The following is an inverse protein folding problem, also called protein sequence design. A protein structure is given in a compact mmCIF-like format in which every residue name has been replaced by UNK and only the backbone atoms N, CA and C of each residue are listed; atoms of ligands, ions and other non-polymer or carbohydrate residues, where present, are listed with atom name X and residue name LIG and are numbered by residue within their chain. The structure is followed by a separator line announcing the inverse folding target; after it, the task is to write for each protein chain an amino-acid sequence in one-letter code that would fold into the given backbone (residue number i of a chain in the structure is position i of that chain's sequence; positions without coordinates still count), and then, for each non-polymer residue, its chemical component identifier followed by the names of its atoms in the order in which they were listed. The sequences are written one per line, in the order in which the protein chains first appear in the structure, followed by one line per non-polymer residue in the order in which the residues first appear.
data_IF_757864559821
#
_entry.id   IF_757864559821
#
_cell.length_a   1.000
_cell.length_b   1.000
_cell.length_c   1.000
_cell.angle_alpha   90.00
_cell.angle_beta   90.00
_cell.angle_gamma   90.00
#
_symmetry.space_group_name_H-M   'P 1'
#
loop_
_entity.id
_entity.type
_entity.pdbx_description
1 polymer ?
#
# COMPACT_ATOMS: atom_id res chain seq x y z
N UNK A 1 -13.02 -18.11 31.77
CA UNK A 1 -12.29 -16.90 31.19
C UNK A 1 -12.63 -15.70 30.33
N UNK A 2 -13.24 -14.64 30.86
CA UNK A 2 -14.05 -13.59 30.04
C UNK A 2 -13.13 -13.12 29.00
N UNK A 3 -12.80 -13.33 27.97
CA UNK A 3 -12.54 -12.43 26.92
C UNK A 3 -13.40 -11.08 26.92
N UNK A 4 -12.77 -10.33 27.71
CA UNK A 4 -12.99 -8.53 27.54
C UNK A 4 -12.53 -8.11 26.19
N UNK A 5 -14.32 -7.85 25.95
CA UNK A 5 -14.41 -7.31 24.34
C UNK A 5 -13.47 -5.91 24.56
N UNK A 6 -12.96 -6.02 23.00
CA UNK A 6 -11.95 -4.32 23.16
C UNK A 6 -12.94 -3.28 22.74
N UNK A 7 -12.92 -2.05 23.49
CA UNK A 7 -13.60 -0.92 23.10
C UNK A 7 -13.56 -0.74 21.69
N UNK A 8 -14.24 0.35 20.99
CA UNK A 8 -14.17 0.89 19.78
C UNK A 8 -12.99 1.66 19.14
N UNK A 9 -12.68 2.06 20.53
CA UNK A 9 -10.94 2.95 20.60
C UNK A 9 -10.09 2.20 20.32
N UNK A 10 -9.91 1.60 21.41
CA UNK A 10 -8.92 0.27 21.22
C UNK A 10 -8.65 -0.56 19.78
N UNK A 11 -10.10 -0.96 19.52
CA UNK A 11 -9.89 -1.27 18.16
C UNK A 11 -9.49 -0.75 17.25
N UNK A 12 -10.18 1.00 16.88
CA UNK A 12 -9.27 1.63 16.01
C UNK A 12 -7.30 1.71 16.23
N UNK A 13 -7.49 1.99 17.52
CA UNK A 13 -5.38 2.24 18.06
C UNK A 13 -4.82 0.69 17.02
N UNK A 14 -5.52 -0.32 17.33
CA UNK A 14 -5.08 -1.63 16.68
C UNK A 14 -5.25 -2.01 15.57
N UNK A 15 -5.79 -1.12 15.09
CA UNK A 15 -6.21 -1.06 13.29
C UNK A 15 -5.40 0.14 12.82
N UNK A 16 -5.32 1.21 13.62
CA UNK A 16 -3.87 1.72 12.88
C UNK A 16 -2.53 1.70 13.37
N UNK A 17 -2.24 0.89 14.36
CA UNK A 17 -0.74 0.14 14.46
C UNK A 17 -0.50 -0.56 13.14
N UNK A 18 -1.47 -1.62 13.31
CA UNK A 18 -1.05 -2.77 12.55
C UNK A 18 -1.07 -2.32 10.65
N UNK A 19 -1.87 -1.35 10.70
CA UNK A 19 -2.28 -0.88 8.96
C UNK A 19 -1.07 0.03 8.79
N UNK A 20 -0.54 1.10 9.52
CA UNK A 20 0.87 1.99 9.33
C UNK A 20 1.60 1.29 9.27
N UNK A 21 1.86 0.45 10.05
CA UNK A 21 3.82 -0.49 9.78
C UNK A 21 3.62 -1.02 8.23
N UNK A 22 2.40 -2.20 7.97
CA UNK A 22 2.28 -2.83 7.30
C UNK A 22 2.17 -1.35 5.84
N UNK A 23 1.40 -0.80 5.45
CA UNK A 23 1.33 0.36 4.72
C UNK A 23 2.83 0.72 4.26
N UNK A 24 4.05 1.59 5.19
CA UNK A 24 5.18 1.79 4.99
C UNK A 24 6.07 0.99 4.51
N UNK A 25 6.09 -0.39 5.37
CA UNK A 25 6.57 -1.42 4.66
C UNK A 25 6.09 -1.65 3.03
N UNK A 26 5.15 -1.79 2.51
CA UNK A 26 4.71 -1.71 1.52
C UNK A 26 4.98 -0.94 0.66
N UNK A 27 4.86 0.27 0.96
CA UNK A 27 5.38 1.90 -0.12
C UNK A 27 7.21 1.44 -0.35
N UNK A 28 8.08 1.02 1.14
CA UNK A 28 9.58 0.73 0.87
C UNK A 28 9.79 -0.29 0.02
N UNK A 29 9.14 -1.32 -0.16
CA UNK A 29 9.13 -2.14 -1.27
C UNK A 29 9.14 -1.80 -2.50
N UNK A 30 7.50 -0.98 -2.76
CA UNK A 30 7.53 -0.46 -3.58
C UNK A 30 8.47 0.26 -4.84
N UNK A 31 9.21 0.89 -3.45
CA UNK A 31 10.12 1.73 -4.03
C UNK A 31 11.76 1.44 -4.40
N UNK A 32 12.01 0.56 -3.63
CA UNK A 32 12.82 -0.37 -4.19
C UNK A 32 12.71 -1.41 -5.76
N UNK A 33 12.01 -1.90 -5.52
CA UNK A 33 11.38 -2.36 -6.79
C UNK A 33 10.68 -1.60 -8.38
N UNK A 34 10.80 -0.36 -7.74
CA UNK A 34 10.75 0.82 -8.58
C UNK A 34 12.09 1.48 -9.22
N UNK A 35 13.11 1.10 -8.11
CA UNK A 35 14.43 1.44 -8.95
C UNK A 35 14.97 0.15 -9.59
N UNK A 36 14.53 -0.97 -9.18
CA UNK A 36 15.16 -2.08 -10.18
C UNK A 36 14.68 -1.80 -11.92
N UNK A 37 12.98 -1.82 -11.87
CA UNK A 37 11.94 -1.46 -12.98
C UNK A 37 12.55 -0.36 -13.83
N UNK A 38 13.25 0.68 -13.16
CA UNK A 38 13.39 1.83 -13.82
C UNK A 38 14.74 1.89 -14.60
N UNK A 39 15.41 0.52 -14.73
CA UNK A 39 16.88 0.41 -15.55
C UNK A 39 16.43 -0.51 -16.85
N UNK A 40 15.17 -1.45 -16.89
CA UNK A 40 14.73 -2.10 -17.48
C UNK A 40 13.67 -1.09 -18.45
N UNK A 41 12.77 -0.78 -17.86
CA UNK A 41 11.48 0.12 -18.08
C UNK A 41 11.28 1.30 -17.46
N UNK A 42 11.43 2.53 -17.87
CA UNK A 42 11.35 4.11 -16.82
C UNK A 42 10.04 4.40 -16.66
N UNK A 43 8.68 3.71 -17.80
CA UNK A 43 7.50 4.30 -16.86
C UNK A 43 6.68 2.98 -15.61
N UNK A 44 7.25 1.62 -15.86
CA UNK A 44 7.38 0.96 -14.66
C UNK A 44 8.02 1.66 -13.36
N UNK A 45 9.25 1.93 -13.74
CA UNK A 45 10.00 2.48 -12.54
C UNK A 45 9.27 3.78 -11.89
N UNK A 46 8.62 4.81 -12.88
CA UNK A 46 7.96 6.09 -12.14
C UNK A 46 6.35 5.70 -11.64
N UNK A 47 5.58 4.75 -12.15
CA UNK A 47 4.42 3.79 -11.88
C UNK A 47 4.63 3.33 -10.22
N UNK A 48 6.13 2.58 -9.80
CA UNK A 48 6.08 2.25 -8.87
C UNK A 48 6.81 3.35 -7.88
N UNK A 49 7.34 4.09 -8.30
CA UNK A 49 7.65 5.85 -7.42
C UNK A 49 6.06 6.38 -7.22
N UNK A 50 5.13 6.47 -7.98
CA UNK A 50 3.80 6.60 -7.55
C UNK A 50 2.94 5.82 -6.71
N UNK A 51 3.01 4.45 -6.93
CA UNK A 51 2.11 3.48 -6.10
C UNK A 51 3.16 3.74 -4.45
N UNK A 52 4.18 4.37 -3.99
CA UNK A 52 4.94 3.74 -3.22
C UNK A 52 4.47 5.57 -2.33
N UNK A 53 4.70 6.65 -3.32
CA UNK A 53 4.18 7.88 -2.75
C UNK A 53 2.58 8.11 -2.16
N UNK A 54 1.94 7.18 -2.96
CA UNK A 54 0.25 6.91 -2.44
C UNK A 54 0.19 6.43 -0.76
N UNK A 55 0.89 5.21 -0.49
CA UNK A 55 1.17 4.48 0.06
C UNK A 55 1.86 5.22 1.17
N UNK A 56 2.77 5.95 1.29
CA UNK A 56 3.14 6.81 2.31
C UNK A 56 2.21 7.87 2.90
N UNK A 57 1.27 8.45 2.04
CA UNK A 57 0.24 9.29 2.62
C UNK A 57 -0.36 9.19 2.95
N UNK A 58 -0.71 7.76 2.31
CA UNK A 58 -1.74 6.99 3.44
C UNK A 58 -1.59 6.39 4.52
N UNK A 59 0.08 5.92 4.96
CA UNK A 59 0.59 5.41 5.56
C UNK A 59 0.84 6.86 7.29
N UNK A 60 0.94 7.41 6.46
CA UNK A 60 0.90 8.91 7.79
C UNK A 60 -0.20 8.99 8.33
N UNK A 61 -1.19 8.57 7.39
CA UNK A 61 -2.78 9.47 8.37
C UNK A 61 -3.58 8.44 8.24
N UNK A 62 -3.36 7.32 8.62
CA UNK A 62 -4.45 6.14 8.82
C UNK A 62 -5.02 6.59 10.20
N UNK A 63 -4.58 7.03 11.08
CA UNK A 63 -5.03 7.53 11.86
C UNK A 63 -6.23 8.50 11.86
N UNK A 64 -6.20 9.19 10.68
CA UNK A 64 -7.14 10.17 10.47
C UNK A 64 -7.99 9.55 9.28
N UNK A 65 -7.79 8.93 8.50
CA UNK A 65 -8.27 8.63 7.40
C UNK A 65 -9.36 7.90 7.61
N UNK A 66 -10.63 7.75 6.95
CA UNK A 66 -11.58 6.60 6.99
C UNK A 66 -11.17 5.36 6.31
N UNK A 67 -11.46 4.24 6.97
CA UNK A 67 -11.29 3.01 7.03
C UNK A 67 -11.24 2.32 5.41
N UNK A 68 -12.14 3.37 4.71
CA UNK A 68 -12.84 3.12 3.36
C UNK A 68 -11.35 4.10 2.19
N UNK A 69 -10.99 4.83 2.87
CA UNK A 69 -9.85 5.81 2.04
C UNK A 69 -8.65 4.88 2.05
N UNK A 70 -8.36 3.75 3.43
CA UNK A 70 -7.07 3.17 3.53
C UNK A 70 -7.14 1.77 2.61
N UNK A 71 -8.45 1.12 2.41
CA UNK A 71 -8.74 0.21 1.63
C UNK A 71 -8.64 0.34 0.09
N UNK A 72 -9.38 1.52 -0.40
CA UNK A 72 -9.27 2.21 -1.68
C UNK A 72 -7.69 2.18 -2.49
N UNK A 73 -7.16 3.08 -1.38
CA UNK A 73 -5.99 2.98 -1.79
C UNK A 73 -5.02 1.95 -1.97
N UNK A 74 -5.04 0.94 -1.48
CA UNK A 74 -4.60 -0.45 -1.61
C UNK A 74 -5.18 -0.95 -2.75
N UNK A 75 -6.50 -1.47 -2.76
CA UNK A 75 -7.01 -1.75 -3.86
C UNK A 75 -6.37 -1.30 -5.25
N UNK A 76 -6.24 0.35 -5.42
CA UNK A 76 -5.80 1.46 -6.66
C UNK A 76 -4.17 0.36 -6.59
N UNK A 77 -3.32 -0.16 -6.00
CA UNK A 77 -2.14 -0.05 -5.96
C UNK A 77 -2.03 -1.36 -6.69
N UNK A 78 -3.07 -2.03 -6.17
CA UNK A 78 -3.31 -3.77 -6.62
C UNK A 78 -3.94 -3.99 -8.11
N UNK A 79 -4.64 -2.77 -8.57
CA UNK A 79 -5.21 -3.36 -9.85
C UNK A 79 -4.30 -2.58 -10.72
N UNK A 80 -3.68 -1.25 -10.47
CA UNK A 80 -2.09 -0.97 -11.21
C UNK A 80 -0.92 -2.01 -11.40
N UNK A 81 -0.89 -2.84 -10.55
CA UNK A 81 0.30 -3.94 -10.56
C UNK A 81 -0.06 -5.02 -11.33
N UNK A 82 -1.82 -5.23 -11.25
CA UNK A 82 -2.23 -6.92 -11.99
C UNK A 82 -2.28 -6.49 -13.37
N UNK A 83 -2.34 -4.60 -13.83
CA UNK A 83 -2.71 -3.98 -15.29
C UNK A 83 -1.42 -4.38 -15.69
N UNK A 84 -0.09 -4.20 -15.12
CA UNK A 84 1.31 -3.94 -15.35
C UNK A 84 1.51 -5.63 -15.37
N UNK A 85 1.41 -6.27 -15.00
CA UNK A 85 1.59 -7.80 -14.94
C UNK A 85 1.28 -8.40 -15.83
N UNK A 86 0.25 -8.26 -16.47
CA UNK A 86 -0.75 -8.89 -17.37
C UNK A 86 -0.12 -8.21 -18.76
N UNK A 87 0.58 -7.56 -18.69
CA UNK A 87 1.31 -7.19 -19.83
C UNK A 87 2.35 -7.88 -20.21
N UNK A 88 3.34 -7.71 -18.46
CA UNK A 88 4.51 -8.43 -19.00
C UNK A 88 4.42 -9.52 -19.53
N UNK A 89 2.78 -10.68 -18.89
CA UNK A 89 2.65 -12.15 -19.78
C UNK A 89 2.87 -11.89 -21.35
N UNK A 90 2.87 -10.83 -22.00
CA UNK A 90 2.10 -10.44 -23.55
C UNK A 90 3.20 -10.89 -24.17
N UNK A 91 4.31 -9.50 -23.27
CA UNK A 91 5.98 -9.26 -24.10
C UNK A 91 6.99 -10.22 -23.59
N UNK A 92 6.68 -11.44 -23.21
CA UNK A 92 7.87 -12.22 -22.29
C UNK A 92 7.38 -13.70 -23.26
#
# INVERSE_FOLDING_TARGET
MSSAELTPAQRRAAYVRANSAAIAETAQMLRISAQHDARTDPFRGDLGKAQASLLDAVGRQVASLPREIVTEALAVVTAVDRLIGVHRSTDA
#
